data_IF_485650315899
#
_entry.id   IF_485650315899
#
_cell.length_a   1.000
_cell.length_b   1.000
_cell.length_c   1.000
_cell.angle_alpha   90.00
_cell.angle_beta   90.00
_cell.angle_gamma   90.00
#
_symmetry.space_group_name_H-M   'P 1'
#
loop_
_entity.id
_entity.type
_entity.pdbx_description
1 polymer ?
#
# COMPACT_ATOMS: atom_id res chain seq x y z
N UNK A 1 -5.60 17.37 28.98
CA UNK A 1 -4.56 16.35 28.97
C UNK A 1 -5.49 15.25 28.80
N UNK A 2 -5.72 14.81 27.41
CA UNK A 2 -6.27 13.55 26.69
C UNK A 2 -5.33 12.73 27.30
N UNK A 3 -5.96 11.13 27.89
CA UNK A 3 -5.03 9.95 27.93
C UNK A 3 -4.42 9.68 27.02
N UNK A 4 -3.44 9.58 26.85
CA UNK A 4 -2.61 8.15 26.04
C UNK A 4 -3.24 7.09 25.39
N UNK A 5 -3.60 7.38 24.31
CA UNK A 5 -4.77 6.62 22.99
C UNK A 5 -4.08 4.95 23.37
N UNK A 6 -4.48 3.67 23.17
CA UNK A 6 -4.04 2.38 23.31
C UNK A 6 -4.48 1.79 22.31
N UNK A 7 -3.31 0.94 21.50
CA UNK A 7 -3.45 0.02 20.79
C UNK A 7 -4.33 -1.16 20.73
N UNK A 8 -5.43 -1.62 19.68
CA UNK A 8 -6.02 -2.26 19.80
C UNK A 8 -5.53 -3.59 19.87
N UNK A 9 -5.43 -4.05 21.10
CA UNK A 9 -4.82 -5.84 21.65
C UNK A 9 -6.11 -6.67 21.82
N UNK A 10 -6.36 -7.98 20.68
CA UNK A 10 -7.15 -8.44 21.46
C UNK A 10 -6.42 -9.96 22.21
N UNK A 11 -6.70 -9.99 23.94
CA UNK A 11 -6.28 -10.84 24.74
C UNK A 11 -6.43 -12.08 24.38
N UNK A 12 -7.89 -12.39 23.78
CA UNK A 12 -8.37 -13.78 23.41
C UNK A 12 -9.55 -13.76 22.48
N UNK A 13 -10.44 -14.81 22.29
CA UNK A 13 -11.22 -15.06 21.21
C UNK A 13 -12.53 -14.72 22.10
N UNK A 14 -12.70 -13.68 23.09
CA UNK A 14 -14.10 -13.16 23.68
C UNK A 14 -14.78 -12.61 23.43
N UNK A 15 -15.93 -12.43 23.80
CA UNK A 15 -17.16 -11.51 22.78
C UNK A 15 -16.95 -10.05 23.03
N UNK A 16 -15.87 -9.80 24.25
CA UNK A 16 -15.46 -8.42 24.10
C UNK A 16 -14.22 -8.23 23.63
N UNK A 17 -13.70 -8.79 23.15
CA UNK A 17 -12.77 -8.51 21.86
C UNK A 17 -13.32 -8.63 20.55
N UNK A 18 -14.57 -9.34 20.50
CA UNK A 18 -14.88 -9.50 19.05
C UNK A 18 -15.45 -7.87 19.25
N UNK A 19 -16.18 -7.85 20.03
CA UNK A 19 -17.29 -5.90 19.89
C UNK A 19 -16.19 -5.24 19.63
N UNK A 20 -14.77 -5.00 20.34
CA UNK A 20 -13.66 -4.46 19.95
C UNK A 20 -13.33 -4.25 18.67
N UNK A 21 -13.22 -5.37 18.10
CA UNK A 21 -12.65 -5.64 16.49
C UNK A 21 -14.01 -5.11 15.75
N UNK A 22 -15.29 -5.43 15.84
CA UNK A 22 -16.02 -4.88 15.34
C UNK A 22 -16.08 -3.44 15.77
N UNK A 23 -16.23 -3.18 16.38
CA UNK A 23 -16.48 -1.25 16.57
C UNK A 23 -15.60 -0.58 15.72
N UNK A 24 -14.23 -1.08 15.77
CA UNK A 24 -13.38 -0.59 14.96
C UNK A 24 -13.79 -0.89 13.40
N UNK A 25 -13.72 -1.97 12.77
CA UNK A 25 -13.95 -2.56 11.55
C UNK A 25 -15.79 -1.90 10.61
N UNK A 26 -16.21 -1.58 11.60
CA UNK A 26 -17.24 -0.23 11.81
C UNK A 26 -17.14 1.09 10.78
N UNK A 27 -16.28 1.63 11.11
CA UNK A 27 -15.31 2.98 11.20
C UNK A 27 -15.36 3.19 9.53
N UNK A 28 -15.71 4.24 9.46
CA UNK A 28 -15.82 5.06 8.05
C UNK A 28 -15.04 5.88 7.85
N UNK A 29 -14.67 6.36 6.24
CA UNK A 29 -14.29 7.28 6.28
C UNK A 29 -14.42 9.11 6.84
N UNK A 30 -15.75 8.48 7.65
CA UNK A 30 -15.60 9.64 7.99
C UNK A 30 -15.38 10.20 9.68
N UNK A 31 -15.33 8.78 10.17
CA UNK A 31 -14.68 8.75 11.51
C UNK A 31 -13.14 8.97 11.61
N UNK A 32 -12.46 9.17 10.36
CA UNK A 32 -10.89 9.29 10.27
C UNK A 32 -10.80 10.69 10.31
N UNK A 33 -11.51 11.74 10.60
CA UNK A 33 -11.37 13.30 10.53
C UNK A 33 -10.90 13.44 9.58
N UNK A 34 -10.44 15.04 10.01
CA UNK A 34 -9.94 15.96 8.53
C UNK A 34 -8.58 14.98 8.00
N UNK A 35 -8.58 15.30 6.81
CA UNK A 35 -7.35 15.19 5.72
C UNK A 35 -5.95 16.00 6.12
N UNK A 36 -5.02 15.21 6.97
CA UNK A 36 -3.81 15.89 6.88
C UNK A 36 -2.68 16.02 5.94
N UNK A 37 -2.48 14.88 4.95
CA UNK A 37 -1.49 14.52 4.18
C UNK A 37 -2.30 13.87 2.53
N UNK A 38 -1.69 14.29 1.36
CA UNK A 38 -2.46 13.00 0.64
C UNK A 38 -0.69 12.55 -0.45
N UNK A 39 -0.66 11.54 -0.38
CA UNK A 39 0.10 10.91 -1.58
C UNK A 39 -0.73 10.29 -2.65
N UNK A 40 0.59 10.28 -3.19
CA UNK A 40 -0.12 9.02 -4.84
C UNK A 40 0.85 8.41 -4.74
N UNK A 41 0.47 6.98 -5.81
CA UNK A 41 1.79 5.90 -6.27
C UNK A 41 2.23 6.66 -7.49
N UNK A 42 2.60 7.55 -7.67
CA UNK A 42 3.32 8.19 -8.59
C UNK A 42 4.79 6.92 -9.26
N UNK A 43 4.70 7.13 -10.69
CA UNK A 43 5.70 6.12 -11.48
C UNK A 43 7.17 6.72 -10.74
N UNK A 44 7.95 6.06 -10.45
CA UNK A 44 9.60 6.35 -10.23
C UNK A 44 10.37 6.78 -11.10
N UNK A 45 11.69 7.41 -11.14
CA UNK A 45 12.42 8.13 -12.08
C UNK A 45 12.66 6.90 -13.39
N UNK A 46 12.84 5.76 -12.91
CA UNK A 46 13.23 4.81 -13.74
C UNK A 46 12.32 4.53 -14.80
N UNK A 47 10.98 4.81 -14.69
CA UNK A 47 9.70 4.23 -15.71
C UNK A 47 9.76 5.74 -16.40
N UNK A 48 9.88 6.84 -16.10
CA UNK A 48 10.35 8.34 -17.11
C UNK A 48 11.41 7.50 -17.97
N UNK A 49 12.38 7.33 -17.17
CA UNK A 49 13.34 6.96 -18.09
C UNK A 49 13.53 5.94 -19.39
N UNK A 50 13.25 5.18 -18.85
CA UNK A 50 12.94 3.96 -19.73
C UNK A 50 11.17 4.69 -20.84
N UNK A 51 10.53 4.99 -20.19
CA UNK A 51 9.55 5.94 -21.26
C UNK A 51 10.03 6.63 -22.30
N UNK A 52 11.31 7.47 -22.12
CA UNK A 52 11.74 8.57 -23.13
C UNK A 52 12.84 8.11 -23.73
N UNK A 53 13.27 6.73 -23.53
CA UNK A 53 13.74 5.79 -23.98
C UNK A 53 13.22 5.16 -25.74
N UNK A 54 12.18 4.85 -25.15
CA UNK A 54 11.05 4.34 -25.85
C UNK A 54 10.63 5.34 -26.73
N UNK A 55 10.25 6.58 -26.39
CA UNK A 55 9.45 7.33 -26.88
C UNK A 55 10.45 8.34 -28.09
N UNK A 56 11.57 8.40 -27.49
CA UNK A 56 12.15 9.16 -28.42
C UNK A 56 12.61 9.02 -29.62
N UNK A 57 13.04 7.53 -29.17
CA UNK A 57 13.62 6.70 -30.72
C UNK A 57 12.37 6.39 -31.38
N UNK A 58 11.49 6.47 -31.32
CA UNK A 58 10.23 6.17 -32.04
C UNK A 58 9.65 7.43 -32.55
N UNK A 59 9.74 8.50 -32.21
CA UNK A 59 9.69 9.50 -32.57
C UNK A 59 10.23 9.85 -33.51
N UNK A 60 11.72 10.05 -33.37
CA UNK A 60 12.19 9.64 -34.87
C UNK A 60 12.34 9.45 -35.87
N UNK A 61 12.21 8.04 -35.64
CA UNK A 61 12.01 6.84 -36.36
C UNK A 61 10.55 7.33 -37.32
N UNK A 62 9.84 7.32 -36.79
CA UNK A 62 8.42 8.26 -36.71
C UNK A 62 8.90 8.96 -38.20
N UNK A 63 9.43 10.38 -37.66
CA UNK A 63 9.78 11.25 -38.99
C UNK A 63 10.57 11.42 -39.28
N UNK A 64 11.77 10.39 -39.95
CA UNK A 64 12.24 9.92 -40.60
C UNK A 64 12.28 8.76 -41.61
N UNK A 65 10.90 8.19 -41.73
CA UNK A 65 10.26 7.70 -42.66
C UNK A 65 10.00 8.58 -44.08
N UNK A 66 10.13 7.96 -45.03
CA UNK A 66 9.59 8.99 -46.11
C UNK A 66 8.59 8.91 -46.76
N UNK A 67 7.89 7.87 -46.22
CA UNK A 67 6.43 7.34 -47.01
C UNK A 67 5.43 7.75 -46.09
N UNK A 68 4.13 8.59 -46.43
CA UNK A 68 2.98 8.91 -46.06
C UNK A 68 2.47 7.88 -45.15
N UNK A 69 2.29 7.06 -45.38
CA UNK A 69 1.53 5.79 -45.08
C UNK A 69 2.59 5.66 -43.49
N UNK A 70 3.55 4.97 -43.97
CA UNK A 70 4.66 4.71 -42.47
C UNK A 70 4.83 5.37 -41.80
N UNK A 71 4.55 6.83 -41.98
CA UNK A 71 4.64 8.12 -40.89
C UNK A 71 3.49 7.74 -39.69
N UNK A 72 1.64 7.28 -40.56
CA UNK A 72 0.61 7.40 -40.32
C UNK A 72 0.79 6.15 -39.57
N UNK A 73 1.11 4.92 -39.58
CA UNK A 73 1.48 4.03 -38.65
C UNK A 73 2.44 4.23 -37.65
N UNK A 74 3.62 4.34 -37.85
CA UNK A 74 4.69 4.44 -36.62
C UNK A 74 3.95 5.45 -35.42
N UNK A 75 3.13 6.68 -36.52
CA UNK A 75 2.27 7.65 -35.05
C UNK A 75 1.28 7.07 -34.45
N UNK A 76 0.41 6.04 -35.43
CA UNK A 76 -0.82 5.31 -34.34
C UNK A 76 -0.26 4.36 -33.73
N UNK A 77 0.98 3.59 -33.65
CA UNK A 77 1.54 2.79 -32.43
C UNK A 77 2.23 3.53 -31.56
N UNK A 78 2.72 4.66 -32.08
CA UNK A 78 3.51 5.50 -30.60
C UNK A 78 2.40 6.23 -29.99
N UNK A 79 1.18 7.05 -30.54
CA UNK A 79 0.08 6.93 -29.88
C UNK A 79 -0.52 5.84 -28.85
N UNK A 80 -0.61 4.83 -29.41
CA UNK A 80 -1.68 3.53 -28.70
C UNK A 80 -0.14 3.19 -27.05
N UNK A 81 1.12 3.14 -27.65
CA UNK A 81 1.77 3.28 -26.44
C UNK A 81 1.76 4.48 -25.45
N UNK A 82 1.40 5.58 -25.88
CA UNK A 82 1.75 6.69 -25.16
C UNK A 82 0.29 6.78 -24.14
N UNK A 83 -0.78 6.10 -25.04
CA UNK A 83 -1.76 5.47 -24.29
C UNK A 83 -2.06 4.97 -23.32
N UNK A 84 -1.77 3.61 -23.33
CA UNK A 84 -1.02 2.81 -22.72
C UNK A 84 -0.63 3.32 -20.95
N UNK A 85 0.75 4.02 -21.39
CA UNK A 85 1.30 4.93 -20.59
C UNK A 85 0.86 5.83 -19.75
N UNK A 86 -0.02 6.75 -20.25
CA UNK A 86 -1.19 7.78 -19.51
C UNK A 86 -1.92 6.69 -18.67
N UNK A 87 -2.66 5.66 -18.91
CA UNK A 87 -3.93 4.95 -18.62
C UNK A 87 -2.68 4.40 -17.02
N UNK A 88 -1.59 3.62 -17.21
CA UNK A 88 -0.82 3.40 -16.34
C UNK A 88 -0.59 4.46 -15.57
N UNK A 89 -0.18 5.11 -15.47
CA UNK A 89 -0.12 6.63 -14.94
C UNK A 89 -1.42 7.07 -14.44
N UNK A 90 -2.50 7.15 -15.29
CA UNK A 90 -3.48 7.83 -14.43
C UNK A 90 -4.09 6.88 -13.18
N UNK A 91 -4.05 5.41 -13.41
CA UNK A 91 -4.22 4.66 -12.45
C UNK A 91 -3.47 5.00 -10.71
N UNK A 92 -2.07 5.16 -10.95
CA UNK A 92 -1.36 5.40 -9.66
C UNK A 92 -1.68 6.36 -9.46
N UNK A 93 -2.09 7.73 -10.34
CA UNK A 93 -2.17 8.90 -9.76
C UNK A 93 -3.61 9.25 -9.00
N UNK A 94 -4.65 7.97 -9.48
CA UNK A 94 -5.89 7.96 -8.65
C UNK A 94 -6.28 7.38 -7.86
N UNK A 95 -5.02 6.59 -7.64
CA UNK A 95 -4.57 5.82 -6.20
C UNK A 95 -4.54 7.26 -5.36
N UNK A 96 -4.81 7.43 -4.29
CA UNK A 96 -4.44 8.18 -3.13
C UNK A 96 -3.90 8.02 -1.92
N UNK A 97 -3.00 7.96 -0.92
CA UNK A 97 -3.16 7.37 0.21
C UNK A 97 -3.07 8.51 1.09
N UNK A 98 -4.71 8.71 2.00
CA UNK A 98 -4.48 10.01 3.09
C UNK A 98 -4.63 9.47 4.20
N UNK A 99 -3.62 10.45 4.92
CA UNK A 99 -3.51 10.30 6.26
C UNK A 99 -4.12 11.72 6.76
N UNK A 100 -4.96 11.22 7.70
CA UNK A 100 -6.16 11.53 8.16
C UNK A 100 -5.47 11.98 10.07
N UNK A 101 -6.37 12.46 10.71
CA UNK A 101 -6.48 12.79 12.04
C UNK A 101 -6.55 11.19 12.67
N UNK A 102 -7.11 10.74 12.10
CA UNK A 102 -7.43 8.87 13.11
C UNK A 102 -7.09 7.57 12.27
N UNK A 103 -6.93 7.99 11.32
CA UNK A 103 -6.34 6.79 10.52
C UNK A 103 -5.91 7.25 8.74
N UNK A 104 -5.84 6.18 8.15
CA UNK A 104 -5.60 6.30 6.68
C UNK A 104 -6.51 5.86 6.38
N UNK A 105 -6.92 6.52 4.94
CA UNK A 105 -7.79 6.64 3.80
C UNK A 105 -7.26 5.77 2.74
N UNK A 106 -7.49 4.56 2.43
CA UNK A 106 -6.46 4.40 1.11
C UNK A 106 -7.49 3.92 -0.05
N UNK A 107 -6.95 4.13 -1.33
CA UNK A 107 -7.85 4.08 -2.52
C UNK A 107 -8.74 5.09 -3.56
N UNK A 108 -8.98 4.73 -4.22
CA UNK A 108 -9.59 6.02 -5.34
C UNK A 108 -10.05 7.08 -4.73
N UNK A 109 -10.11 8.41 -5.49
CA UNK A 109 -10.92 9.68 -5.00
C UNK A 109 -12.40 9.20 -4.56
N UNK A 110 -13.25 8.73 -5.34
CA UNK A 110 -14.59 8.57 -5.72
C UNK A 110 -15.30 7.43 -4.73
N UNK A 111 -14.43 6.54 -4.40
CA UNK A 111 -14.93 5.41 -3.83
C UNK A 111 -13.99 4.47 -2.57
N UNK A 112 -13.25 5.24 -2.36
CA UNK A 112 -12.37 4.83 -1.06
C UNK A 112 -12.81 4.10 -0.12
N UNK A 113 -13.29 2.85 0.09
CA UNK A 113 -13.60 1.72 1.15
C UNK A 113 -12.66 1.40 2.05
N UNK A 114 -12.05 2.02 2.11
CA UNK A 114 -10.49 1.01 2.90
C UNK A 114 -9.46 2.28 4.08
N UNK A 115 -10.59 1.93 5.05
CA UNK A 115 -10.20 3.11 6.01
C UNK A 115 -9.27 1.66 6.93
N UNK A 116 -7.69 2.38 7.77
CA UNK A 116 -7.24 1.76 8.65
C UNK A 116 -6.91 2.64 9.95
N UNK A 117 -7.89 2.59 11.04
CA UNK A 117 -7.59 3.52 12.20
C UNK A 117 -6.01 3.42 12.97
N UNK A 118 -5.63 4.60 13.27
CA UNK A 118 -4.68 4.07 13.92
C UNK A 118 -3.96 3.09 15.16
N UNK A 119 -5.29 2.86 15.74
CA UNK A 119 -5.38 1.83 16.95
C UNK A 119 -4.74 0.90 16.38
N UNK A 120 -5.18 0.40 15.29
CA UNK A 120 -4.60 -1.14 14.66
C UNK A 120 -3.29 -1.14 14.10
N UNK A 121 -2.60 0.00 13.80
CA UNK A 121 -1.27 0.04 12.80
C UNK A 121 -0.50 -0.16 14.22
N UNK A 122 0.47 -0.88 14.33
CA UNK A 122 1.66 -1.54 15.43
C UNK A 122 2.65 -0.34 14.74
N UNK A 123 3.49 0.94 15.29
CA UNK A 123 4.66 1.34 14.75
C UNK A 123 5.74 0.24 14.44
N UNK A 124 5.81 -0.66 15.16
CA UNK A 124 7.10 -1.51 15.24
C UNK A 124 6.83 -2.50 14.41
N UNK A 125 5.31 -2.23 13.51
CA UNK A 125 5.42 -2.86 12.24
C UNK A 125 5.23 -2.23 10.68
N UNK A 126 5.81 -1.09 11.02
CA UNK A 126 5.96 0.27 9.95
C UNK A 126 7.49 -0.30 9.34
N UNK A 127 7.55 -0.44 7.90
CA UNK A 127 8.60 -0.41 7.01
C UNK A 127 8.41 0.33 5.73
N UNK A 128 9.91 1.04 4.94
CA UNK A 128 9.88 1.15 3.96
C UNK A 128 10.95 -0.07 3.00
N UNK A 129 9.47 -0.03 1.78
CA UNK A 129 10.24 -1.11 1.20
C UNK A 129 10.76 -0.73 -0.16
N UNK A 130 12.04 -1.01 -0.67
CA UNK A 130 12.43 -1.10 -1.45
C UNK A 130 11.96 -2.21 -2.73
N UNK A 131 11.87 -2.24 -4.20
CA UNK A 131 12.04 -2.69 -5.36
C UNK A 131 10.47 -3.38 -5.01
N UNK A 132 9.53 -2.82 -4.18
CA UNK A 132 7.79 -3.25 -4.35
C UNK A 132 7.25 -3.52 -5.28
N UNK A 133 7.57 -3.62 -6.59
CA UNK A 133 7.08 -4.72 -8.01
C UNK A 133 7.15 -6.16 -7.72
N UNK A 134 8.31 -6.37 -6.67
CA UNK A 134 8.54 -7.65 -6.60
C UNK A 134 7.64 -8.11 -5.29
N UNK A 135 6.71 -7.56 -4.84
CA UNK A 135 5.90 -8.04 -3.98
C UNK A 135 4.90 -9.48 -4.49
N UNK A 136 4.60 -9.23 -5.66
CA UNK A 136 4.24 -10.66 -6.22
C UNK A 136 4.59 -11.83 -6.38
N UNK A 137 5.90 -11.76 -5.76
CA UNK A 137 6.66 -12.89 -6.31
C UNK A 137 6.89 -13.21 -4.79
N UNK A 138 6.34 -12.78 -3.90
CA UNK A 138 6.66 -13.82 -2.60
C UNK A 138 5.75 -14.71 -2.48
N UNK A 139 6.25 -16.11 -1.75
CA UNK A 139 5.13 -16.65 -1.70
C UNK A 139 3.98 -16.84 -0.78
N UNK A 140 2.96 -17.42 -1.04
CA UNK A 140 1.86 -17.56 -0.69
C UNK A 140 0.83 -15.62 -1.13
N UNK A 141 1.67 -15.29 -1.88
CA UNK A 141 0.88 -13.65 -2.74
C UNK A 141 0.41 -13.74 -3.39
N UNK A 142 -0.77 -12.86 -3.86
CA UNK A 142 -0.71 -12.41 -5.52
C UNK A 142 -1.07 -11.09 -5.34
N UNK A 143 -0.27 -10.67 -6.49
CA UNK A 143 0.42 -9.56 -7.20
C UNK A 143 -1.26 -8.57 -7.04
N UNK A 144 -2.08 -9.05 -7.08
CA UNK A 144 -3.57 -8.34 -7.41
C UNK A 144 -4.61 -8.34 -6.28
N UNK A 145 -3.77 -8.09 -4.89
CA UNK A 145 -4.52 -8.02 -4.06
C UNK A 145 -4.83 -6.21 -3.97
N UNK A 146 -6.26 -6.01 -2.69
CA UNK A 146 -6.76 -4.57 -2.62
C UNK A 146 -5.90 -4.29 -1.61
N UNK A 147 -4.61 -4.79 -0.94
CA UNK A 147 -3.48 -4.11 0.01
C UNK A 147 -2.32 -4.06 -0.86
N UNK A 148 -2.47 -3.86 -1.95
CA UNK A 148 -1.39 -3.79 -2.46
C UNK A 148 -1.28 -2.02 -3.88
N UNK A 149 -1.34 -1.23 -2.98
CA UNK A 149 -1.70 0.17 -3.32
C UNK A 149 0.05 0.82 -3.88
N UNK A 150 0.85 0.17 -4.58
CA UNK A 150 2.30 0.32 -4.71
C UNK A 150 1.96 1.40 -6.38
N UNK A 151 1.17 1.42 -6.83
CA UNK A 151 1.01 1.83 -8.09
C UNK A 151 1.68 0.95 -8.82
N UNK A 152 1.85 1.46 -10.71
CA UNK A 152 2.26 1.00 -11.74
C UNK A 152 3.82 1.46 -11.30
N UNK A 153 4.77 0.72 -11.23
CA UNK A 153 6.30 1.29 -11.60
C UNK A 153 6.46 2.14 -10.03
N UNK A 154 6.01 2.75 -9.38
CA UNK A 154 6.44 3.06 -8.04
C UNK A 154 8.07 2.79 -7.53
N UNK A 155 8.16 1.65 -7.56
CA UNK A 155 9.54 0.88 -7.10
C UNK A 155 9.75 1.02 -5.45
N UNK A 156 9.27 1.64 -4.94
CA UNK A 156 9.39 2.13 -3.49
C UNK A 156 7.72 1.96 -2.66
N UNK A 157 7.60 1.79 -1.52
CA UNK A 157 6.16 1.69 -1.02
C UNK A 157 6.63 1.51 0.81
N UNK A 158 5.33 2.55 1.48
CA UNK A 158 5.64 2.31 2.57
C UNK A 158 4.69 0.56 2.80
N UNK A 159 5.20 -0.20 4.14
CA UNK A 159 4.46 -1.28 4.28
C UNK A 159 3.98 -1.09 5.57
N UNK A 160 2.86 -1.30 6.19
CA UNK A 160 2.50 -1.46 7.59
C UNK A 160 1.74 -1.84 7.59
N UNK A 161 1.16 -2.11 8.94
CA UNK A 161 0.48 -3.66 9.47
C UNK A 161 -0.78 -3.21 10.06
N UNK A 162 -2.26 -3.16 9.67
CA UNK A 162 -2.93 -2.86 10.45
C UNK A 162 -4.33 -3.25 9.79
N UNK A 163 -5.50 -2.95 10.45
CA UNK A 163 -6.77 -4.02 10.21
C UNK A 163 -6.90 -4.43 8.10
N UNK A 164 -7.59 -4.93 8.46
CA UNK A 164 -8.01 -5.48 7.06
C UNK A 164 -9.95 -4.98 7.01
N UNK A 165 -9.84 -3.46 6.56
CA UNK A 165 -11.12 -2.75 5.77
C UNK A 165 -11.69 -3.17 4.98
N UNK A 166 -10.95 -4.15 3.83
CA UNK A 166 -11.20 -4.66 2.50
C UNK A 166 -12.50 -5.74 2.68
N UNK A 167 -12.88 -6.24 3.50
CA UNK A 167 -13.44 -7.37 3.82
C UNK A 167 -15.27 -7.30 3.30
N UNK A 168 -15.71 -5.86 2.61
CA UNK A 168 -16.61 -5.63 2.27
C UNK A 168 -17.26 -5.21 0.79
N UNK A 169 -16.04 -4.93 0.03
CA UNK A 169 -16.22 -4.14 -1.04
C UNK A 169 -16.40 -4.37 -2.41
N UNK A 170 -15.81 -5.38 -3.18
CA UNK A 170 -15.77 -5.38 -4.63
C UNK A 170 -16.12 -6.75 -4.71
N UNK A 171 -16.62 -7.17 -6.18
CA UNK A 171 -17.52 -7.85 -7.13
C UNK A 171 -16.03 -8.76 -7.00
N UNK A 172 -16.91 -9.91 -7.01
CA UNK A 172 -15.48 -11.27 -6.79
C UNK A 172 -15.22 -12.13 -8.30
N UNK A 173 -14.06 -11.48 -8.26
CA UNK A 173 -13.58 -12.26 -9.54
C UNK A 173 -12.57 -13.01 -9.06
N UNK A 174 -12.80 -14.47 -8.66
CA UNK A 174 -11.90 -15.50 -8.33
C UNK A 174 -10.77 -15.42 -9.25
N UNK A 175 -9.38 -15.29 -8.92
CA UNK A 175 -8.03 -15.71 -8.84
C UNK A 175 -7.71 -14.33 -9.68
N UNK A 176 -8.52 -13.04 -9.39
CA UNK A 176 -7.68 -11.92 -9.97
C UNK A 176 -7.64 -10.74 -8.57
N UNK A 177 -8.42 -11.19 -7.40
CA UNK A 177 -8.55 -10.45 -6.40
C UNK A 177 -7.88 -11.18 -5.16
N UNK A 178 -6.75 -11.37 -4.74
CA UNK A 178 -6.84 -12.42 -3.64
C UNK A 178 -6.37 -11.93 -2.14
N UNK A 179 -6.55 -12.53 -0.99
CA UNK A 179 -6.03 -12.18 0.23
C UNK A 179 -4.66 -12.83 0.82
N UNK A 180 -4.01 -11.36 0.92
CA UNK A 180 -2.32 -12.11 1.37
C UNK A 180 -2.07 -13.59 2.63
N UNK A 181 -3.22 -13.62 3.01
CA UNK A 181 -3.28 -14.77 4.05
C UNK A 181 -4.70 -15.67 4.06
N UNK A 182 -5.13 -15.77 3.10
CA UNK A 182 -6.02 -16.22 3.19
C UNK A 182 -6.07 -17.49 3.71
N UNK A 183 -7.35 -19.06 4.43
CA UNK A 183 -6.74 -20.09 4.93
C UNK A 183 -6.90 -21.17 4.16
N UNK A 184 -7.17 -20.54 2.44
CA UNK A 184 -7.33 -21.54 1.37
C UNK A 184 -6.62 -21.31 0.30
N UNK A 185 -5.98 -21.31 -1.16
CA UNK A 185 -6.28 -20.49 -2.22
C UNK A 185 -7.79 -20.54 -2.88
N UNK A 186 -7.88 -19.27 -2.91
CA UNK A 186 -9.34 -19.00 -3.04
C UNK A 186 -10.15 -18.81 -2.51
N UNK A 187 -10.06 -18.64 -1.16
CA UNK A 187 -10.56 -18.72 -0.06
C UNK A 187 -10.64 -17.15 0.37
N UNK A 188 -11.81 -16.21 0.75
CA UNK A 188 -11.68 -15.55 1.60
C UNK A 188 -11.84 -15.31 3.33
N UNK A 189 -11.57 -16.64 3.76
CA UNK A 189 -11.22 -16.36 5.33
C UNK A 189 -10.03 -16.51 5.64
N UNK A 190 -9.73 -15.65 6.32
CA UNK A 190 -8.36 -15.37 7.39
C UNK A 190 -7.97 -16.08 8.29
N UNK A 191 -6.70 -15.88 8.27
CA UNK A 191 -5.79 -16.38 9.90
C UNK A 191 -5.71 -15.32 10.98
N UNK A 192 -6.26 -13.99 10.48
CA UNK A 192 -5.95 -13.01 11.45
C UNK A 192 -7.14 -11.53 10.33
N UNK A 193 -7.76 -10.59 11.27
CA UNK A 193 -7.96 -9.06 10.77
C UNK A 193 -6.91 -8.22 10.52
N UNK A 194 -5.96 -8.50 10.83
CA UNK A 194 -4.64 -7.63 10.86
C UNK A 194 -4.07 -7.96 9.43
N UNK A 195 -3.14 -7.16 8.19
CA UNK A 195 -3.15 -7.17 6.89
C UNK A 195 -2.02 -6.25 6.81
N UNK A 196 -1.08 -6.64 6.07
CA UNK A 196 0.21 -5.57 5.15
C UNK A 196 -0.29 -4.97 4.23
N UNK A 197 -0.92 -3.39 4.31
CA UNK A 197 -1.05 -2.90 3.56
C UNK A 197 0.56 -2.00 3.26
N UNK A 198 0.18 -2.01 1.55
CA UNK A 198 1.63 -1.38 0.45
C UNK A 198 1.65 -0.08 0.22
N UNK A 199 1.76 0.86 0.76
CA UNK A 199 1.33 2.22 -0.16
C UNK A 199 2.82 2.79 -0.97
N UNK A 200 2.02 3.01 -2.17
CA UNK A 200 2.86 3.25 -2.93
C UNK A 200 3.38 5.33 -3.07
N UNK A 201 4.62 5.57 -3.11
CA UNK A 201 5.56 6.48 -3.45
C UNK A 201 6.72 6.27 -3.94
N UNK A 202 7.03 7.17 -4.31
CA UNK A 202 8.72 7.92 -4.53
C UNK A 202 9.37 8.03 -3.18
N UNK A 203 9.26 8.92 -2.10
CA UNK A 203 9.59 8.98 -1.07
C UNK A 203 8.42 8.38 0.30
N UNK A 204 8.52 6.89 0.16
CA UNK A 204 7.45 6.30 1.46
C UNK A 204 8.20 7.06 2.88
N UNK A 205 9.16 7.54 3.21
CA UNK A 205 9.70 8.38 4.11
C UNK A 205 8.82 9.25 4.70
N UNK A 206 8.56 10.36 3.51
CA UNK A 206 7.22 11.59 3.65
C UNK A 206 6.06 10.72 3.98
N UNK A 207 5.67 9.47 3.59
CA UNK A 207 4.19 8.70 3.90
C UNK A 207 4.36 8.58 5.27
N UNK A 208 5.59 7.72 5.78
CA UNK A 208 5.92 7.31 7.44
C UNK A 208 5.50 8.60 8.12
N UNK A 209 6.61 9.51 7.83
CA UNK A 209 6.66 10.98 8.81
C UNK A 209 5.38 11.86 9.25
N UNK A 210 4.21 12.03 8.12
CA UNK A 210 2.77 11.98 8.22
C UNK A 210 2.21 11.43 9.31
N UNK A 211 2.26 10.25 8.82
CA UNK A 211 2.38 9.12 9.46
C UNK A 211 2.06 9.48 10.85
N UNK A 212 3.28 9.35 11.15
CA UNK A 212 4.12 9.31 12.60
C UNK A 212 3.44 11.21 13.25
N UNK A 213 3.59 12.02 12.67
CA UNK A 213 3.01 13.45 13.13
C UNK A 213 1.91 13.44 13.53
N UNK A 214 0.70 12.63 12.45
CA UNK A 214 -0.89 12.22 12.45
C UNK A 214 -0.99 11.46 14.17
N UNK A 215 -0.38 10.55 13.98
CA UNK A 215 -0.40 9.21 15.31
C UNK A 215 0.08 10.00 16.33
N UNK A 216 1.05 10.57 16.54
CA UNK A 216 0.98 11.26 17.44
C UNK A 216 0.47 12.42 18.07
N UNK A 217 0.04 13.03 16.97
CA UNK A 217 -0.92 14.10 17.46
C UNK A 217 -2.21 13.77 17.61
N UNK A 218 -2.29 12.58 17.29
CA UNK A 218 -3.46 11.77 17.86
C UNK A 218 -3.92 11.34 18.98
N UNK A 219 -2.31 11.61 19.92
CA UNK A 219 -2.19 10.51 21.12
C UNK A 219 -1.73 9.53 21.19
N UNK A 220 -1.21 8.89 20.39
CA UNK A 220 -0.61 7.51 20.47
C UNK A 220 1.19 7.92 20.65
N UNK A 221 2.04 6.57 21.03
CA UNK A 221 3.06 6.57 21.32
C UNK A 221 3.97 6.08 20.21
N UNK A 222 3.92 7.20 18.99
CA UNK A 222 4.23 6.34 17.72
C UNK A 222 5.33 7.73 17.34
N UNK A 223 5.87 8.48 18.27
CA UNK A 223 7.43 9.18 18.23
C UNK A 223 8.74 8.17 17.35
N UNK A 224 8.99 8.89 16.53
CA UNK A 224 10.25 7.92 15.99
C UNK A 224 10.11 7.02 15.44
N UNK A 225 8.51 6.80 14.85
CA UNK A 225 8.20 5.34 13.89
C UNK A 225 8.75 5.55 12.63
N UNK A 226 8.97 6.84 11.92
CA UNK A 226 9.84 6.83 10.30
C UNK A 226 11.09 6.70 10.20
N UNK A 227 12.03 7.08 11.84
CA UNK A 227 13.28 6.72 11.95
C UNK A 227 13.61 5.38 11.90
N UNK A 228 12.47 4.48 12.50
CA UNK A 228 12.22 3.55 12.83
C UNK A 228 11.92 2.73 12.08
N UNK A 229 11.38 2.70 10.60
CA UNK A 229 10.35 2.59 9.75
C UNK A 229 11.88 2.33 8.27
N UNK A 230 12.43 3.61 8.37
CA UNK A 230 13.20 3.79 7.60
C UNK A 230 14.88 2.15 7.75
N UNK A 231 15.32 2.78 9.07
CA UNK A 231 16.20 1.32 9.80
C UNK A 231 15.28 -0.40 9.54
N UNK A 232 14.35 -0.45 9.88
CA UNK A 232 14.01 -1.34 9.69
C UNK A 232 13.29 -1.55 7.84
N UNK A 233 13.93 -0.91 7.30
CA UNK A 233 13.26 -0.86 5.39
C UNK A 233 14.02 -2.53 5.23
N UNK A 234 13.09 -2.64 4.57
CA UNK A 234 13.16 -4.38 3.55
C UNK A 234 13.46 -3.91 1.94
N UNK A 235 14.32 -4.07 1.33
CA UNK A 235 14.71 -4.65 -0.54
C UNK A 235 14.10 -6.12 -0.46
N UNK A 236 13.16 -6.19 -1.88
CA UNK A 236 12.87 -7.60 -2.07
C UNK A 236 13.82 -8.10 -3.12
N UNK A 237 14.00 -9.21 -3.00
CA UNK A 237 14.63 -9.83 -3.91
C UNK A 237 14.42 -10.68 -5.08
N UNK A 238 14.54 -10.70 -6.10
CA UNK A 238 14.12 -10.98 -7.15
C UNK A 238 13.39 -12.46 -7.02
N UNK A 239 14.23 -13.65 -6.93
CA UNK A 239 14.24 -14.93 -6.59
C UNK A 239 14.03 -14.80 -4.59
N UNK A 240 12.84 -15.01 -3.91
CA UNK A 240 12.42 -15.00 -2.79
C UNK A 240 12.77 -16.37 -2.34
N UNK A 241 12.52 -17.23 -2.72
CA UNK A 241 12.32 -18.96 -2.29
C UNK A 241 11.55 -18.74 -1.35
N UNK A 242 11.55 -19.55 0.04
CA UNK A 242 11.30 -19.19 1.25
C UNK A 242 11.05 -18.23 2.12
N UNK A 243 11.78 -16.88 1.46
CA UNK A 243 12.21 -15.59 2.65
C UNK A 243 10.80 -14.72 2.15
N UNK A 244 10.47 -14.54 3.63
CA UNK A 244 8.96 -13.93 3.88
C UNK A 244 9.13 -12.78 5.17
N UNK A 245 9.73 -11.33 4.18
CA UNK A 245 10.19 -10.21 5.49
C UNK A 245 8.55 -9.58 5.80
N UNK A 246 7.24 -9.89 5.65
CA UNK A 246 6.39 -9.14 6.43
C UNK A 246 5.20 -10.49 7.03
N UNK A 247 5.69 -11.13 8.11
CA UNK A 247 5.00 -12.27 8.51
C UNK A 247 3.64 -11.41 9.12
N UNK A 248 2.37 -12.45 9.34
CA UNK A 248 1.12 -12.19 9.59
C UNK A 248 1.43 -11.68 11.38
N UNK A 249 0.50 -10.92 11.58
CA UNK A 249 0.28 -10.34 12.82
C UNK A 249 -1.06 -11.21 13.20
N UNK A 250 -0.70 -12.31 14.46
CA UNK A 250 -1.74 -12.78 14.82
C UNK A 250 -3.09 -11.57 15.67
N UNK A 251 -4.10 -11.55 15.92
CA UNK A 251 -5.28 -10.93 16.59
C UNK A 251 -4.71 -10.82 17.85
N UNK A 252 -3.88 -11.74 18.42
CA UNK A 252 -3.48 -11.81 19.73
C UNK A 252 -1.43 -11.48 20.15
N UNK A 253 -1.25 -11.34 19.51
CA UNK A 253 0.22 -10.51 19.00
C UNK A 253 0.17 -9.46 19.82
N UNK A 254 0.97 -9.02 20.63
CA UNK A 254 1.28 -8.06 21.26
C UNK A 254 2.02 -6.72 20.44
N UNK A 255 1.62 -5.01 21.04
CA UNK A 255 2.24 -4.61 19.92
C UNK A 255 3.07 -4.18 20.39
N UNK A 256 4.66 -3.45 19.18
CA UNK A 256 5.45 -4.06 19.45
C UNK A 256 6.10 -2.47 19.51
N UNK A 257 5.44 -1.30 19.03
CA UNK A 257 5.72 0.03 19.19
C UNK A 257 6.92 0.57 18.72
N UNK A 258 6.81 1.61 18.90
CA UNK A 258 8.68 1.69 18.00
C UNK A 258 9.67 1.89 19.23
N UNK A 259 9.41 1.54 20.19
CA UNK A 259 10.89 0.88 21.05
C UNK A 259 10.63 -0.83 21.24
N UNK A 260 9.71 -0.88 20.23
CA UNK A 260 9.65 -2.79 20.27
C UNK A 260 11.04 -3.83 19.64
N UNK A 261 11.41 -4.65 19.64
CA UNK A 261 12.69 -5.84 19.17
C UNK A 261 12.02 -5.72 17.46
N UNK A 262 13.42 -5.67 17.13
CA UNK A 262 13.96 -5.54 15.42
C UNK A 262 12.51 -6.63 15.05
N UNK A 263 11.76 -6.79 13.93
CA UNK A 263 10.97 -7.52 13.34
C UNK A 263 11.91 -8.45 12.37
N UNK A 264 12.14 -9.30 11.70
CA UNK A 264 12.50 -10.85 10.52
C UNK A 264 12.57 -9.53 9.41
#
# INVERSE_FOLDING_TARGET
MSGEREFLELGGPDDASLDRLLAVADQGRQDMGAVRATFRSWPGTVFWILAAVVVLPWGALAVALPEAQGRIVAAAVGCTFLLFVALLVGVGVAERHRVCEHGLVVGMRTKSPFVIPWSTIDPGRVRVVRRSNLLGRLPGRTSSSPHFRHGAASGTALALNGLDSALGGWRHLPGVVEVTDAVRPGSRARRTPFVWWYLGSRHPERIARAVEDAMVADGYPAQDLTDRAVAQGCTLRLNPGTWEPFPPRAGTDPVHGVDGPPQP
#
